data_IF_010321882024
#
_entry.id   IF_010321882024
#
_cell.length_a   1.000
_cell.length_b   1.000
_cell.length_c   1.000
_cell.angle_alpha   90.00
_cell.angle_beta   90.00
_cell.angle_gamma   90.00
#
_symmetry.space_group_name_H-M   'P 1'
#
loop_
_entity.id
_entity.type
_entity.pdbx_description
1 polymer ?
#
# COMPACT_ATOMS: atom_id res chain seq x y z
N UNK A 1 65.03 22.25 -3.54
CA UNK A 1 65.06 23.57 -4.07
C UNK A 1 64.32 24.58 -3.16
N UNK A 2 64.66 25.21 -2.96
CA UNK A 2 64.14 26.34 -1.79
C UNK A 2 64.56 27.66 -2.48
N UNK A 3 63.34 28.40 -2.73
CA UNK A 3 62.84 29.99 -2.67
C UNK A 3 61.12 30.19 -2.90
N UNK A 4 61.23 30.50 -1.62
CA UNK A 4 61.37 32.58 -1.12
C UNK A 4 60.06 33.00 -1.99
N UNK A 5 58.84 33.16 -1.42
CA UNK A 5 58.80 34.57 -0.82
C UNK A 5 57.68 34.75 0.21
N UNK A 6 57.96 36.14 0.78
CA UNK A 6 57.77 36.91 2.50
C UNK A 6 56.53 37.94 1.75
N UNK A 7 55.31 37.66 2.14
CA UNK A 7 54.52 38.61 3.09
C UNK A 7 53.81 40.18 2.37
N UNK A 8 52.70 40.46 2.01
CA UNK A 8 52.18 41.69 2.72
C UNK A 8 50.71 41.38 3.09
N UNK A 9 50.58 41.69 4.21
CA UNK A 9 49.43 42.04 4.58
C UNK A 9 48.14 42.99 4.33
N UNK A 10 47.13 42.58 3.79
CA UNK A 10 45.95 43.64 3.62
C UNK A 10 44.84 43.28 4.83
N UNK A 11 44.81 43.66 6.01
CA UNK A 11 43.94 43.58 7.06
C UNK A 11 42.55 44.57 5.96
N UNK A 12 41.38 43.71 6.14
CA UNK A 12 40.10 45.26 6.56
C UNK A 12 38.72 44.13 6.44
N UNK A 13 38.52 44.46 7.38
CA UNK A 13 37.57 43.70 8.34
C UNK A 13 36.28 44.55 7.32
N UNK A 14 34.87 43.44 7.47
CA UNK A 14 33.48 43.99 7.13
C UNK A 14 32.79 43.00 7.98
N UNK A 15 32.15 42.81 9.35
CA UNK A 15 30.92 43.19 9.63
C UNK A 15 29.76 42.13 9.40
N UNK A 16 29.13 41.63 9.82
CA UNK A 16 27.82 41.00 10.02
C UNK A 16 27.14 41.43 8.85
N UNK A 17 26.64 39.48 8.41
CA UNK A 17 24.80 39.32 8.74
C UNK A 17 24.60 37.99 8.34
N UNK A 18 23.84 37.38 9.68
CA UNK A 18 23.54 36.41 9.96
C UNK A 18 22.22 36.53 8.82
N UNK A 19 21.80 35.86 8.00
CA UNK A 19 20.98 35.27 7.14
C UNK A 19 20.56 33.38 7.17
N UNK A 20 19.77 33.53 8.42
CA UNK A 20 19.19 32.51 8.73
C UNK A 20 18.26 31.88 7.68
N UNK A 21 19.04 30.72 6.66
CA UNK A 21 18.47 29.94 6.19
C UNK A 21 16.94 29.78 6.59
N UNK A 22 15.72 29.93 6.37
CA UNK A 22 14.40 28.95 6.94
C UNK A 22 14.60 27.72 6.85
N UNK A 23 14.52 26.77 7.87
CA UNK A 23 14.32 25.76 8.41
C UNK A 23 12.85 24.94 7.21
N UNK A 24 13.67 24.67 6.04
CA UNK A 24 12.22 24.23 5.48
C UNK A 24 11.56 23.16 6.26
N UNK A 25 10.82 23.42 6.62
CA UNK A 25 10.01 22.70 7.65
C UNK A 25 9.61 21.33 6.54
N UNK A 26 9.97 20.71 6.37
CA UNK A 26 9.06 19.53 5.66
C UNK A 26 7.84 19.07 6.61
N UNK A 27 7.02 19.58 6.03
CA UNK A 27 5.75 19.36 6.62
C UNK A 27 5.63 18.03 6.21
N UNK A 28 6.09 16.87 6.84
CA UNK A 28 5.93 15.42 6.62
C UNK A 28 4.26 15.58 6.89
N UNK A 29 3.68 15.37 5.61
CA UNK A 29 2.26 15.12 5.43
C UNK A 29 1.76 13.92 6.35
N UNK A 30 1.58 14.25 7.75
CA UNK A 30 0.90 13.08 8.85
C UNK A 30 -0.02 12.36 7.95
N UNK A 31 0.47 11.15 7.57
CA UNK A 31 -0.05 9.90 6.99
C UNK A 31 -0.97 9.62 7.99
N UNK A 32 -2.66 9.48 7.87
CA UNK A 32 -3.60 8.69 8.87
C UNK A 32 -3.25 7.33 8.68
N UNK A 33 -3.39 6.76 10.10
CA UNK A 33 -3.54 4.98 10.25
C UNK A 33 -4.64 4.40 9.02
N UNK A 34 -5.37 5.08 8.84
CA UNK A 34 -6.54 4.87 7.54
C UNK A 34 -5.53 4.76 6.69
N UNK A 35 -4.99 6.20 5.81
CA UNK A 35 -4.40 5.90 4.77
C UNK A 35 -3.02 4.62 4.63
N UNK A 36 -2.25 5.29 5.32
CA UNK A 36 -1.48 4.06 5.97
C UNK A 36 -1.50 2.72 5.80
N UNK A 37 -2.59 2.31 6.47
CA UNK A 37 -3.91 0.93 5.61
C UNK A 37 -3.96 1.01 4.25
N UNK A 38 -4.49 1.58 3.95
CA UNK A 38 -5.09 2.15 2.16
C UNK A 38 -3.47 1.87 1.24
N UNK A 39 -2.33 2.47 1.49
CA UNK A 39 -1.85 2.64 1.06
C UNK A 39 -0.91 0.71 0.49
N UNK A 40 -1.29 0.23 1.96
CA UNK A 40 -0.57 -1.38 2.30
C UNK A 40 -1.31 -2.58 2.02
N UNK A 41 -2.99 -2.19 1.79
CA UNK A 41 -3.77 -3.07 1.52
C UNK A 41 -5.15 -3.19 0.88
N UNK A 42 -4.95 -2.14 0.31
CA UNK A 42 -6.26 -1.25 -0.38
C UNK A 42 -6.61 -2.66 -1.66
N UNK A 43 -7.80 -3.30 -1.66
CA UNK A 43 -8.14 -4.18 -2.46
C UNK A 43 -8.18 -3.47 -3.40
N UNK A 44 -8.01 -4.16 -4.98
CA UNK A 44 -8.13 -3.69 -6.07
C UNK A 44 -10.29 -3.66 -6.53
N UNK A 45 -10.65 -4.75 -6.06
CA UNK A 45 -12.06 -4.78 -6.61
C UNK A 45 -12.79 -4.07 -5.84
N UNK A 46 -12.34 -3.41 -4.61
CA UNK A 46 -13.14 -2.35 -3.70
C UNK A 46 -12.96 -1.03 -4.51
N UNK A 47 -14.46 -0.54 -4.94
CA UNK A 47 -14.80 0.70 -5.71
C UNK A 47 -14.49 1.83 -4.37
N UNK A 48 -14.96 1.52 -3.45
CA UNK A 48 -15.17 2.57 -2.12
C UNK A 48 -13.61 3.04 -1.82
N UNK A 49 -12.41 2.29 -2.14
CA UNK A 49 -11.27 2.57 -1.90
C UNK A 49 -10.52 4.05 -1.93
N UNK A 50 -9.42 4.91 -0.95
CA UNK A 50 -8.83 5.94 -1.63
C UNK A 50 -8.11 5.67 -2.80
N UNK A 51 -8.59 6.90 -3.36
CA UNK A 51 -7.86 6.22 -5.07
C UNK A 51 -6.35 7.24 -5.12
N UNK A 52 -5.86 7.86 -4.07
CA UNK A 52 -4.45 8.58 -3.64
C UNK A 52 -3.80 7.08 -3.52
N UNK A 53 -4.11 6.03 -3.52
CA UNK A 53 -3.47 4.94 -3.49
C UNK A 53 -3.28 4.49 -4.34
N UNK A 54 -2.32 3.55 -4.87
CA UNK A 54 -2.16 2.50 -5.79
C UNK A 54 -3.24 0.66 -5.06
N UNK A 55 -3.62 0.42 -6.11
CA UNK A 55 -4.12 -0.96 -5.42
C UNK A 55 -3.01 -1.57 -5.24
N UNK A 56 -3.30 -2.71 -4.18
CA UNK A 56 -2.45 -4.06 -3.80
C UNK A 56 -2.71 -5.13 -3.76
N UNK A 57 -2.64 -5.63 -4.74
CA UNK A 57 -3.19 -7.06 -4.98
C UNK A 57 -2.64 -8.26 -3.97
N UNK A 58 -3.59 -9.00 -3.75
CA UNK A 58 -3.54 -9.76 -2.46
C UNK A 58 -2.00 -10.52 -2.71
N UNK A 59 -1.50 -11.14 -3.71
CA UNK A 59 -0.06 -11.82 -4.15
C UNK A 59 1.01 -10.81 -3.50
N UNK A 60 0.86 -9.16 -3.76
CA UNK A 60 2.00 -8.80 -3.51
C UNK A 60 1.73 -8.16 -2.06
N UNK A 61 0.73 -7.85 -1.00
CA UNK A 61 1.02 -7.39 0.34
C UNK A 61 2.41 -7.96 1.24
N UNK A 62 2.43 -6.79 1.32
CA UNK A 62 4.29 -6.88 2.52
C UNK A 62 3.44 -7.56 3.21
N UNK A 63 3.42 -8.47 4.12
CA UNK A 63 2.78 -8.79 5.47
C UNK A 63 2.87 -7.73 6.62
N UNK A 64 3.88 -7.79 6.93
CA UNK A 64 4.78 -7.31 8.14
C UNK A 64 4.20 -5.95 7.92
N UNK A 65 4.32 -4.82 7.12
CA UNK A 65 3.72 -3.59 6.69
C UNK A 65 2.54 -3.53 6.81
N UNK A 66 1.90 -4.41 6.40
CA UNK A 66 0.28 -3.97 6.18
C UNK A 66 -0.49 -4.41 7.44
N UNK A 67 0.20 -5.66 8.04
CA UNK A 67 -0.44 -6.08 9.59
C UNK A 67 0.24 -5.17 10.35
N UNK A 68 1.31 -4.35 10.31
CA UNK A 68 1.49 -3.04 11.29
C UNK A 68 -0.01 -2.03 11.21
N UNK A 69 -0.05 -1.47 9.76
CA UNK A 69 -0.54 -0.41 9.51
C UNK A 69 -1.98 -0.55 9.53
N UNK A 70 -2.34 -2.12 9.02
CA UNK A 70 -4.09 -1.74 9.28
C UNK A 70 -4.33 -2.30 10.39
N UNK A 71 -3.33 -2.95 11.72
CA UNK A 71 -3.72 -3.03 13.28
C UNK A 71 -3.91 -1.97 13.32
N UNK A 72 -2.97 -0.82 13.15
CA UNK A 72 -3.03 0.72 13.59
C UNK A 72 -4.65 1.50 13.63
N UNK A 73 -4.87 1.59 12.13
CA UNK A 73 -6.08 1.97 11.50
C UNK A 73 -7.57 1.23 12.27
N UNK A 74 -6.98 -0.47 12.82
CA UNK A 74 -8.00 -1.07 13.55
C UNK A 74 -8.47 -0.53 14.85
N UNK A 75 -7.34 -0.25 15.19
CA UNK A 75 -7.21 -0.01 17.01
C UNK A 75 -7.88 1.34 17.33
N UNK A 76 -8.05 2.24 16.09
CA UNK A 76 -8.34 3.53 15.48
C UNK A 76 -9.46 3.78 15.21
N UNK A 77 -10.30 2.74 14.98
CA UNK A 77 -11.67 2.75 14.14
C UNK A 77 -11.66 3.42 13.23
N UNK A 78 -11.24 3.48 12.81
CA UNK A 78 -11.26 4.13 11.41
C UNK A 78 -11.80 3.58 9.97
N UNK A 79 -12.85 2.10 10.22
CA UNK A 79 -14.14 2.12 9.89
C UNK A 79 -13.97 0.66 8.98
N UNK A 80 -15.10 0.21 8.27
CA UNK A 80 -15.43 -0.94 8.25
C UNK A 80 -14.27 -1.27 6.72
N UNK A 81 -13.83 -0.56 6.15
CA UNK A 81 -12.82 -0.78 4.80
C UNK A 81 -11.39 -1.10 5.22
N UNK A 82 -11.04 -0.22 6.31
CA UNK A 82 -9.82 -0.69 7.20
C UNK A 82 -10.15 -1.93 8.00
N UNK A 83 -10.84 -2.35 8.45
CA UNK A 83 -11.12 -3.87 9.14
C UNK A 83 -11.12 -4.83 7.75
N UNK A 84 -11.86 -4.30 6.72
CA UNK A 84 -11.83 -5.26 5.81
C UNK A 84 -10.38 -5.50 5.06
N UNK A 85 -9.54 -4.54 4.84
CA UNK A 85 -8.18 -5.02 5.00
C UNK A 85 -7.12 -5.48 5.66
N UNK A 86 -7.36 -5.22 6.98
CA UNK A 86 -7.05 -6.11 7.69
C UNK A 86 -7.16 -7.75 7.78
N UNK A 87 -8.71 -7.60 7.42
CA UNK A 87 -8.69 -9.21 7.01
C UNK A 87 -8.13 -9.82 5.42
N UNK A 88 -7.69 -9.03 4.69
CA UNK A 88 -6.66 -9.51 3.85
C UNK A 88 -5.10 -9.34 4.03
N UNK A 89 -4.88 -9.15 5.04
CA UNK A 89 -3.46 -8.65 5.87
C UNK A 89 -3.30 -9.94 6.37
N UNK A 90 -4.47 -10.53 7.46
CA UNK A 90 -4.57 -11.55 8.39
C UNK A 90 -4.40 -12.73 7.47
N UNK A 91 -5.16 -12.75 5.84
CA UNK A 91 -5.36 -14.51 5.69
C UNK A 91 -4.13 -14.40 4.24
N UNK A 92 -3.47 -13.46 4.60
CA UNK A 92 -2.09 -13.18 3.81
C UNK A 92 -0.72 -13.72 4.63
N UNK A 93 -0.95 -13.27 6.52
CA UNK A 93 -0.19 -14.21 6.99
C UNK A 93 -0.25 -15.63 7.53
N UNK A 94 -1.00 -16.28 6.52
CA UNK A 94 -1.44 -17.61 7.22
C UNK A 94 -2.96 -17.65 8.08
N UNK A 95 -3.32 -17.13 8.58
CA UNK A 95 -4.22 -16.46 9.76
C UNK A 95 -5.76 -16.71 9.24
N UNK A 96 -5.96 -17.72 8.86
CA UNK A 96 -7.54 -17.90 8.16
C UNK A 96 -8.38 -17.20 9.13
N UNK A 97 -8.49 -18.10 10.23
CA UNK A 97 -9.80 -17.63 11.00
C UNK A 97 -9.72 -16.44 11.71
N UNK A 98 -8.71 -15.82 12.06
CA UNK A 98 -9.02 -14.27 12.03
C UNK A 98 -9.13 -13.75 10.94
N UNK A 99 -8.76 -13.65 9.97
CA UNK A 99 -9.57 -13.18 8.89
C UNK A 99 -10.84 -13.55 8.46
N UNK A 100 -11.61 -14.29 8.55
CA UNK A 100 -12.85 -14.58 8.57
C UNK A 100 -13.37 -13.76 9.60
N UNK A 101 -13.30 -13.58 10.75
CA UNK A 101 -13.61 -13.11 11.89
C UNK A 101 -14.04 -11.48 11.31
N UNK A 102 -12.71 -11.13 11.09
CA UNK A 102 -12.71 -9.51 10.70
C UNK A 102 -13.70 -8.93 9.43
N UNK A 103 -13.39 -9.87 8.28
CA UNK A 103 -14.01 -9.80 7.60
C UNK A 103 -15.84 -9.92 7.59
N UNK A 104 -16.40 -10.78 8.55
CA UNK A 104 -17.72 -10.68 9.16
C UNK A 104 -18.09 -9.19 9.58
N UNK A 105 -17.04 -8.62 10.67
CA UNK A 105 -16.92 -7.48 11.16
C UNK A 105 -17.27 -6.42 9.94
N UNK A 106 -16.34 -6.79 9.30
CA UNK A 106 -16.78 -5.32 8.03
C UNK A 106 -17.67 -5.56 7.11
N UNK A 107 -18.55 -6.89 7.24
CA UNK A 107 -19.39 -6.69 6.28
C UNK A 107 -20.73 -6.22 7.25
N UNK A 108 -20.60 -6.35 8.36
CA UNK A 108 -21.88 -6.06 9.73
C UNK A 108 -21.49 -4.48 9.85
N UNK A 109 -20.16 -3.93 9.55
CA UNK A 109 -20.06 -2.23 9.68
C UNK A 109 -20.63 -1.44 7.94
N UNK A 110 -20.84 -2.15 7.07
CA UNK A 110 -21.56 -2.03 6.16
C UNK A 110 -20.24 -1.64 4.55
N UNK A 111 -19.54 -2.41 5.06
CA UNK A 111 -18.66 -2.72 3.98
C UNK A 111 -18.88 -3.53 2.64
N UNK A 112 -19.45 -2.77 1.48
CA UNK A 112 -20.18 -3.76 0.42
C UNK A 112 -19.74 -4.66 -0.19
N UNK A 113 -18.48 -4.72 -0.35
CA UNK A 113 -17.16 -5.66 -0.49
C UNK A 113 -17.11 -6.66 -0.10
N UNK A 114 -17.05 -6.66 1.55
CA UNK A 114 -16.96 -7.57 2.37
C UNK A 114 -18.32 -8.18 2.53
N UNK A 115 -19.68 -8.29 2.73
CA UNK A 115 -21.15 -8.69 2.65
C UNK A 115 -20.94 -9.60 1.17
N UNK A 116 -20.37 -8.80 -0.07
CA UNK A 116 -20.61 -10.01 -0.94
C UNK A 116 -19.64 -11.27 -0.94
N UNK A 117 -18.83 -10.92 -0.82
CA UNK A 117 -17.05 -12.00 -0.04
C UNK A 117 -18.09 -12.96 0.95
N UNK A 118 -18.73 -12.43 2.33
CA UNK A 118 -19.35 -13.28 2.81
C UNK A 118 -20.12 -14.22 2.74
N UNK A 119 -21.22 -14.06 1.29
CA UNK A 119 -22.22 -14.25 1.22
C UNK A 119 -21.54 -15.35 0.29
N UNK A 120 -20.53 -15.10 -0.43
CA UNK A 120 -19.67 -16.06 -1.01
C UNK A 120 -19.00 -17.44 -0.26
N UNK A 121 -18.46 -16.86 0.50
CA UNK A 121 -17.78 -17.86 1.83
C UNK A 121 -19.08 -18.82 2.50
N UNK A 122 -20.46 -18.41 2.44
CA UNK A 122 -21.87 -19.24 2.87
C UNK A 122 -20.86 -18.93 4.65
N UNK A 123 -20.74 -17.65 5.18
CA UNK A 123 -19.73 -18.13 6.37
C UNK A 123 -18.99 -18.64 6.95
N UNK A 124 -18.43 -19.59 5.79
CA UNK A 124 -17.43 -20.88 6.33
C UNK A 124 -15.91 -20.47 6.08
N UNK A 125 -15.15 -21.04 7.13
CA UNK A 125 -13.84 -20.82 7.16
C UNK A 125 -12.91 -21.63 5.97
N UNK A 126 -13.53 -22.59 5.70
CA UNK A 126 -13.19 -23.90 4.56
C UNK A 126 -13.45 -23.13 3.36
N UNK A 127 -14.16 -22.28 3.06
CA UNK A 127 -14.35 -21.17 1.98
C UNK A 127 -13.71 -19.81 1.94
N UNK A 128 -12.87 -19.54 2.60
CA UNK A 128 -12.29 -18.47 2.61
C UNK A 128 -11.00 -18.13 1.58
N UNK A 129 -10.69 -19.74 1.31
CA UNK A 129 -9.44 -19.44 -0.01
C UNK A 129 -10.13 -18.80 -1.04
N UNK A 130 -11.35 -19.51 -1.80
CA UNK A 130 -12.38 -19.04 -2.84
C UNK A 130 -12.40 -17.41 -2.67
N UNK A 131 -12.51 -17.20 -1.47
CA UNK A 131 -13.41 -15.42 -2.15
C UNK A 131 -12.12 -14.18 -1.86
N UNK A 132 -11.12 -15.04 -1.16
CA UNK A 132 -9.89 -13.79 -1.35
C UNK A 132 -8.61 -14.26 -2.35
N UNK A 133 -8.93 -15.91 -3.32
CA UNK A 133 -7.56 -16.15 -4.17
C UNK A 133 -8.46 -16.44 -5.37
N UNK A 134 -9.76 -17.18 -5.57
CA UNK A 134 -10.27 -16.93 -6.70
C UNK A 134 -10.70 -15.96 -7.60
N UNK A 135 -10.92 -14.48 -7.69
CA UNK A 135 -11.12 -13.31 -8.21
C UNK A 135 -9.96 -12.77 -8.72
N UNK A 136 -8.84 -13.35 -8.16
CA UNK A 136 -7.45 -12.93 -8.65
C UNK A 136 -7.39 -14.26 -9.93
N UNK A 137 -6.98 -15.25 -9.84
CA UNK A 137 -7.33 -16.21 -10.88
C UNK A 137 -8.18 -15.63 -12.29
N UNK A 138 -9.49 -15.21 -12.25
CA UNK A 138 -9.90 -14.80 -12.81
C UNK A 138 -9.40 -13.92 -14.00
N UNK A 139 -9.48 -12.99 -13.27
CA UNK A 139 -8.63 -11.29 -13.36
C UNK A 139 -6.86 -11.95 -14.02
N UNK A 140 -6.47 -12.48 -13.68
CA UNK A 140 -5.30 -13.02 -14.65
C UNK A 140 -5.14 -13.44 -15.68
N UNK A 141 -6.35 -14.61 -15.69
CA UNK A 141 -6.59 -14.99 -16.84
C UNK A 141 -7.36 -14.13 -18.27
N UNK A 142 -7.95 -13.14 -17.57
CA UNK A 142 -8.32 -11.88 -18.66
C UNK A 142 -7.13 -10.98 -19.11
N UNK A 143 -6.09 -10.92 -18.68
CA UNK A 143 -4.79 -10.00 -19.44
C UNK A 143 -4.93 -10.66 -20.79
N UNK A 144 -4.17 -10.29 -21.93
CA UNK A 144 -4.33 -10.85 -22.74
C UNK A 144 -2.85 -11.15 -22.73
N UNK A 145 -2.91 -12.18 -23.04
CA UNK A 145 -1.06 -13.05 -24.02
C UNK A 145 -0.43 -11.50 -25.00
N UNK A 146 0.07 -10.64 -24.60
CA UNK A 146 0.62 -9.98 -25.55
C UNK A 146 2.30 -10.55 -25.57
N UNK A 147 2.34 -11.53 -25.59
CA UNK A 147 3.42 -11.84 -26.50
C UNK A 147 2.92 -12.97 -27.59
N UNK A 148 4.14 -12.34 -28.52
CA UNK A 148 3.96 -12.19 -30.34
C UNK A 148 4.16 -13.95 -30.26
N UNK A 149 3.27 -14.23 -31.57
CA UNK A 149 3.87 -15.20 -32.51
C UNK A 149 2.78 -15.44 -33.73
N UNK A 150 3.63 -14.71 -34.55
CA UNK A 150 3.47 -15.32 -36.55
C UNK A 150 3.99 -14.26 -36.89
N UNK A 151 5.65 -14.69 -37.51
CA UNK A 151 6.33 -15.22 -38.91
C UNK A 151 5.25 -15.70 -39.51
N UNK A 152 4.13 -14.73 -39.92
CA UNK A 152 3.79 -15.59 -41.75
C UNK A 152 4.14 -14.82 -42.65
N UNK A 153 4.94 -15.24 -43.22
CA UNK A 153 4.68 -15.21 -45.07
C UNK A 153 5.33 -14.05 -46.03
N UNK A 154 6.24 -14.61 -46.50
CA UNK A 154 6.72 -13.96 -47.97
C UNK A 154 7.55 -15.24 -48.28
N UNK A 155 7.15 -16.16 -48.52
CA UNK A 155 7.48 -17.04 -50.13
C UNK A 155 6.06 -16.52 -50.90
N UNK A 156 6.71 -15.92 -52.34
CA UNK A 156 6.30 -15.67 -53.26
C UNK A 156 7.15 -14.96 -54.09
#
# INVERSE_FOLDING_TARGET
>A
MTARSRLLMATSGLIMLGLGLPAQASHATHTTASEACDAKAGDPRDLDRNPAFSPVNLGSIKIGEALSACREAYRERSGARQTYQLARALYRSGAPARALAMLREAASGGHRLSAQLLATAKDDIAQIDSVFEEPLRTAAVAAPLLSGDKDQDSTR
#
